data_IF_751311682643
#
_entry.id   IF_751311682643
#
_cell.length_a   1.000
_cell.length_b   1.000
_cell.length_c   1.000
_cell.angle_alpha   90.00
_cell.angle_beta   90.00
_cell.angle_gamma   90.00
#
_symmetry.space_group_name_H-M   'P 1'
#
loop_
_entity.id
_entity.type
_entity.pdbx_description
1 polymer ?
#
# COMPACT_ATOMS: atom_id res chain seq x y z
N UNK A 1 -56.85 -29.05 7.78
CA UNK A 1 -56.36 -27.76 6.97
C UNK A 1 -54.45 -27.14 6.92
N UNK A 2 -54.05 -27.93 6.09
CA UNK A 2 -52.40 -27.83 5.71
C UNK A 2 -52.36 -26.34 5.70
N UNK A 3 -51.31 -25.71 6.41
CA UNK A 3 -50.51 -24.42 6.23
C UNK A 3 -49.58 -24.89 5.33
N UNK A 4 -48.94 -24.04 3.84
CA UNK A 4 -47.89 -24.54 3.52
C UNK A 4 -46.69 -23.32 4.20
N UNK A 5 -45.65 -24.29 4.12
CA UNK A 5 -44.33 -23.66 4.88
C UNK A 5 -43.57 -22.97 3.52
N UNK A 6 -43.35 -21.17 3.87
CA UNK A 6 -42.88 -20.76 3.35
C UNK A 6 -41.36 -20.73 3.32
N UNK A 7 -40.81 -21.70 2.34
CA UNK A 7 -39.05 -21.56 2.34
C UNK A 7 -38.56 -20.36 1.89
N UNK A 8 -38.33 -19.14 2.83
CA UNK A 8 -37.45 -18.22 2.11
C UNK A 8 -36.10 -18.85 2.13
N UNK A 9 -35.62 -18.62 0.68
CA UNK A 9 -34.20 -19.25 0.92
C UNK A 9 -33.30 -17.83 0.81
N UNK A 10 -32.88 -17.69 1.50
CA UNK A 10 -31.81 -16.23 1.48
C UNK A 10 -30.63 -17.00 0.98
N UNK A 11 -30.89 -16.40 -0.05
CA UNK A 11 -29.70 -15.97 -1.10
C UNK A 11 -28.46 -15.62 -0.51
N UNK A 12 -27.58 -15.72 0.15
CA UNK A 12 -26.24 -15.29 0.65
C UNK A 12 -25.42 -15.03 -0.22
N UNK A 13 -25.22 -13.62 -0.80
CA UNK A 13 -24.95 -13.06 -1.83
C UNK A 13 -23.29 -13.25 -1.21
N UNK A 14 -22.65 -14.46 -1.79
CA UNK A 14 -21.10 -14.49 -1.66
C UNK A 14 -20.72 -13.45 -2.85
N UNK A 15 -19.79 -12.69 -1.81
CA UNK A 15 -19.07 -11.54 -2.01
C UNK A 15 -17.53 -11.97 -3.02
N UNK A 16 -18.02 -12.19 -4.59
CA UNK A 16 -16.61 -12.68 -5.10
C UNK A 16 -15.64 -11.47 -4.63
N UNK A 17 -14.47 -11.94 -4.82
CA UNK A 17 -13.12 -11.32 -4.75
C UNK A 17 -13.02 -10.63 -6.23
N UNK A 18 -13.06 -8.94 -6.55
CA UNK A 18 -12.69 -8.28 -7.73
C UNK A 18 -11.76 -9.35 -8.36
N UNK A 19 -12.10 -9.38 -9.62
CA UNK A 19 -10.76 -9.83 -10.58
C UNK A 19 -9.24 -9.27 -10.44
N UNK A 20 -8.42 -9.21 -11.01
CA UNK A 20 -7.14 -8.85 -11.15
C UNK A 20 -6.95 -7.32 -12.27
N UNK A 21 -8.14 -7.78 -13.15
CA UNK A 21 -8.75 -6.90 -14.74
C UNK A 21 -9.38 -5.29 -13.94
N UNK A 22 -10.16 -5.98 -12.44
CA UNK A 22 -11.04 -4.90 -12.20
C UNK A 22 -9.83 -3.75 -11.28
N UNK A 23 -9.34 -4.52 -10.51
CA UNK A 23 -8.55 -3.96 -10.07
C UNK A 23 -7.26 -3.18 -10.68
N UNK A 24 -7.08 -3.69 -11.70
CA UNK A 24 -6.02 -2.89 -12.87
C UNK A 24 -6.30 -1.89 -13.24
N UNK A 25 -7.74 -1.50 -13.14
CA UNK A 25 -8.78 -0.96 -13.91
C UNK A 25 -8.74 0.89 -12.94
N UNK A 26 -8.93 0.41 -11.63
CA UNK A 26 -9.03 1.37 -10.56
C UNK A 26 -7.49 1.58 -9.90
N UNK A 27 -6.66 1.14 -10.25
CA UNK A 27 -5.17 1.56 -9.47
C UNK A 27 -4.68 2.64 -10.10
N UNK A 28 -3.80 3.49 -9.96
CA UNK A 28 -2.35 4.39 -10.34
C UNK A 28 -1.69 3.79 -10.59
N UNK A 29 -1.47 3.35 -12.08
CA UNK A 29 -0.39 2.31 -12.22
C UNK A 29 0.47 3.01 -13.67
N UNK A 30 0.35 4.33 -14.25
CA UNK A 30 0.74 4.87 -15.38
C UNK A 30 1.94 5.26 -15.17
N UNK A 31 2.88 5.06 -15.98
CA UNK A 31 4.28 5.50 -16.63
C UNK A 31 4.72 7.28 -16.05
N UNK A 32 5.07 7.85 -14.94
CA UNK A 32 5.54 8.62 -14.91
C UNK A 32 7.51 9.19 -14.90
N UNK A 33 7.71 10.28 -14.98
CA UNK A 33 8.89 11.06 -14.52
C UNK A 33 9.37 11.61 -14.08
N UNK A 34 10.37 11.55 -13.51
CA UNK A 34 10.82 12.67 -12.29
C UNK A 34 12.66 13.05 -12.76
N UNK A 35 13.23 13.87 -12.72
CA UNK A 35 14.38 14.88 -12.67
C UNK A 35 14.35 13.57 -14.29
N UNK A 36 13.72 13.54 -14.89
CA UNK A 36 14.46 12.89 -16.51
C UNK A 36 14.08 11.71 -16.59
N UNK A 37 14.37 11.18 -15.34
CA UNK A 37 14.12 9.45 -15.23
C UNK A 37 12.59 9.09 -14.83
N UNK A 38 12.68 8.00 -16.34
CA UNK A 38 10.81 7.21 -16.27
C UNK A 38 11.16 6.16 -15.18
N UNK A 39 9.97 6.39 -14.85
CA UNK A 39 9.63 4.93 -13.56
C UNK A 39 8.06 4.53 -14.09
N UNK A 40 7.93 3.36 -13.84
CA UNK A 40 6.72 2.37 -15.02
C UNK A 40 6.80 1.50 -13.64
N UNK A 41 5.31 1.81 -12.85
CA UNK A 41 4.45 1.20 -12.14
C UNK A 41 4.42 -0.48 -12.06
N UNK A 42 4.45 -1.38 -11.70
CA UNK A 42 4.09 -3.08 -11.90
C UNK A 42 2.88 -3.38 -12.35
N UNK A 43 2.37 -4.07 -12.49
CA UNK A 43 0.76 -4.22 -12.97
C UNK A 43 0.29 -5.10 -11.68
N UNK A 44 -1.10 -4.96 -11.55
CA UNK A 44 -1.34 -5.75 -10.27
C UNK A 44 -1.24 -7.36 -9.61
N UNK A 45 -0.75 -8.07 -11.02
CA UNK A 45 -0.45 -9.20 -10.80
C UNK A 45 1.27 -9.58 -10.08
N UNK A 46 1.82 -8.17 -11.03
CA UNK A 46 3.15 -8.49 -10.65
C UNK A 46 3.33 -8.22 -8.78
N UNK A 47 2.92 -7.33 -8.56
CA UNK A 47 2.48 -6.51 -7.25
C UNK A 47 2.02 -7.18 -6.45
N UNK A 48 1.04 -8.15 -5.88
CA UNK A 48 0.88 -9.07 -5.43
C UNK A 48 1.43 -10.35 -5.41
N UNK A 49 2.63 -10.57 -5.82
CA UNK A 49 3.58 -11.28 -5.56
C UNK A 49 5.14 -10.90 -5.47
N UNK A 50 4.85 -9.15 -4.97
CA UNK A 50 6.20 -8.57 -4.95
C UNK A 50 6.17 -8.56 -3.21
N UNK A 51 7.72 -9.33 -3.13
CA UNK A 51 8.45 -8.76 -1.53
C UNK A 51 9.87 -7.94 -2.05
N UNK A 52 10.22 -7.63 -1.33
CA UNK A 52 12.05 -7.03 -1.51
C UNK A 52 12.11 -6.54 -0.01
N UNK A 53 13.83 -6.68 -0.10
CA UNK A 53 14.24 -6.18 0.99
C UNK A 53 15.05 -4.72 0.51
N UNK A 54 15.54 -3.91 1.32
CA UNK A 54 15.90 -2.57 1.60
C UNK A 54 15.93 -1.87 2.68
N UNK A 55 16.51 -0.55 2.17
CA UNK A 55 16.29 0.53 3.29
C UNK A 55 14.70 1.27 2.93
N UNK A 56 14.78 1.42 4.69
CA UNK A 56 14.16 2.92 4.27
C UNK A 56 13.97 3.76 5.23
N UNK A 57 13.50 4.65 5.28
CA UNK A 57 13.90 6.27 5.79
C UNK A 57 11.71 6.25 6.50
N UNK A 58 11.75 7.91 6.78
CA UNK A 58 10.62 8.40 6.83
C UNK A 58 10.76 10.20 6.39
N UNK A 59 9.13 10.41 6.46
CA UNK A 59 8.97 11.69 6.35
C UNK A 59 8.08 12.07 7.10
N UNK A 60 8.52 13.60 7.70
CA UNK A 60 7.81 14.40 9.16
C UNK A 60 7.21 15.39 8.50
N UNK A 61 7.35 16.30 9.70
CA UNK A 61 6.37 17.60 10.05
C UNK A 61 6.36 18.94 8.77
N UNK A 62 7.41 19.03 7.34
CA UNK A 62 7.17 19.38 6.97
C UNK A 62 6.55 18.92 5.39
N UNK A 63 6.48 17.81 5.27
CA UNK A 63 5.88 17.77 4.37
C UNK A 63 4.28 17.41 4.71
N UNK A 64 3.36 18.05 5.85
CA UNK A 64 2.09 18.27 6.30
C UNK A 64 1.59 19.25 5.59
N UNK A 65 0.35 19.06 5.44
CA UNK A 65 -0.73 20.17 3.94
C UNK A 65 -0.10 19.42 2.59
N UNK A 66 0.96 19.08 2.33
CA UNK A 66 1.08 18.54 0.65
C UNK A 66 0.27 17.42 0.12
N UNK A 67 0.22 17.26 -0.93
CA UNK A 67 -0.80 16.12 -1.65
C UNK A 67 0.25 15.19 -1.77
N UNK A 68 -0.24 14.08 -1.82
CA UNK A 68 0.27 13.63 -2.88
C UNK A 68 0.34 12.59 -3.72
N UNK A 69 0.69 12.29 -4.36
CA UNK A 69 0.58 11.58 -6.00
C UNK A 69 -1.13 10.96 -5.98
N UNK A 70 -1.61 10.18 -4.98
CA UNK A 70 -2.67 9.89 -5.12
C UNK A 70 -3.54 11.12 -5.40
N UNK A 71 -3.31 12.44 -4.48
CA UNK A 71 -4.35 12.86 -4.32
C UNK A 71 -4.64 13.77 -2.70
N UNK A 72 -3.95 12.63 -1.79
CA UNK A 72 -4.33 13.24 -0.34
C UNK A 72 -3.47 13.93 0.07
N UNK A 73 -4.02 14.41 1.24
CA UNK A 73 -3.46 15.31 1.99
C UNK A 73 -2.33 14.63 2.82
N UNK A 74 -1.18 15.27 3.28
CA UNK A 74 -0.29 13.82 3.54
C UNK A 74 -0.64 14.40 5.56
N UNK A 75 -0.57 13.30 6.38
CA UNK A 75 -0.90 13.62 7.58
C UNK A 75 0.29 12.47 8.41
N UNK A 76 1.56 12.80 8.65
CA UNK A 76 2.26 12.01 8.67
C UNK A 76 2.69 11.58 10.16
N UNK A 77 1.81 11.96 11.33
CA UNK A 77 1.61 11.45 12.86
C UNK A 77 0.74 11.11 12.40
N UNK A 78 -0.30 10.60 12.02
CA UNK A 78 -1.56 9.93 12.13
C UNK A 78 -1.82 8.97 10.81
N UNK A 79 -1.78 9.06 9.64
CA UNK A 79 -1.46 8.21 8.93
C UNK A 79 -0.70 6.89 8.76
N UNK A 80 -1.25 5.94 8.92
CA UNK A 80 -0.44 4.83 8.15
C UNK A 80 -0.17 4.46 6.51
N UNK A 81 0.75 5.67 5.76
CA UNK A 81 0.80 5.86 4.33
C UNK A 81 2.41 5.07 4.25
N UNK A 82 2.80 5.64 3.07
CA UNK A 82 3.87 5.29 2.94
C UNK A 82 4.06 5.93 0.90
N UNK A 83 5.26 6.08 0.83
CA UNK A 83 5.90 6.41 -0.56
C UNK A 83 6.69 5.27 -1.07
N UNK A 84 6.32 4.61 -2.39
CA UNK A 84 6.96 3.74 -2.97
C UNK A 84 7.04 4.06 -4.66
N UNK A 85 8.42 3.80 -5.19
CA UNK A 85 8.60 3.82 -6.35
C UNK A 85 7.40 3.69 -7.75
N UNK A 86 7.18 2.16 -7.29
CA UNK A 86 6.84 1.28 -8.82
C UNK A 86 5.51 0.33 -7.98
N UNK A 87 5.11 0.40 -6.95
CA UNK A 87 3.90 -0.18 -6.36
C UNK A 87 2.53 0.67 -7.15
N UNK A 88 1.33 -0.21 -7.38
CA UNK A 88 0.21 0.64 -7.73
C UNK A 88 -0.18 1.37 -6.62
N UNK A 89 -1.33 2.27 -6.69
CA UNK A 89 -1.75 2.57 -5.85
C UNK A 89 -3.53 2.84 -6.25
N UNK A 90 -3.58 2.62 -4.92
CA UNK A 90 -3.56 2.67 -4.02
C UNK A 90 -3.22 0.78 -3.65
N UNK A 91 -2.21 0.29 -2.62
CA UNK A 91 -1.63 -0.90 -2.44
C UNK A 91 -1.14 -1.09 -0.78
N UNK A 92 -1.60 -2.11 -0.15
CA UNK A 92 -1.41 -2.30 1.40
C UNK A 92 -0.31 -3.41 1.22
N UNK A 93 0.92 -2.68 2.22
CA UNK A 93 2.33 -3.37 2.53
C UNK A 93 2.72 -3.52 3.61
N UNK A 94 3.02 -5.16 3.94
CA UNK A 94 3.79 -5.23 5.65
C UNK A 94 4.88 -4.81 5.10
N UNK A 95 5.53 -3.87 6.07
CA UNK A 95 6.93 -3.45 6.13
C UNK A 95 7.13 -4.22 7.89
N UNK A 96 7.80 -5.01 7.64
CA UNK A 96 9.00 -5.61 8.71
C UNK A 96 10.36 -4.76 8.74
N UNK A 97 10.62 -4.50 10.09
CA UNK A 97 12.01 -3.83 10.33
C UNK A 97 12.75 -5.04 10.85
N UNK A 98 14.17 -5.08 9.81
CA UNK A 98 15.23 -6.43 10.24
C UNK A 98 15.88 -6.13 11.70
N UNK A 99 16.05 -5.01 12.19
CA UNK A 99 16.93 -4.64 12.64
C UNK A 99 16.00 -4.66 14.52
N UNK A 100 14.02 -4.56 14.33
CA UNK A 100 13.71 -4.83 15.45
C UNK A 100 12.76 -5.78 15.75
N UNK A 101 12.54 -6.59 14.22
CA UNK A 101 11.47 -7.76 14.09
C UNK A 101 10.09 -7.65 14.20
N UNK A 102 9.75 -5.81 14.29
CA UNK A 102 8.50 -5.17 14.75
C UNK A 102 8.16 -4.77 12.76
N UNK A 103 6.56 -5.10 12.88
CA UNK A 103 6.20 -5.04 11.97
C UNK A 103 4.95 -4.34 11.61
N UNK A 104 4.38 -3.52 10.49
CA UNK A 104 3.11 -2.36 10.68
C UNK A 104 2.75 -2.56 8.84
N UNK A 105 1.31 -2.55 8.90
CA UNK A 105 0.96 -2.49 7.29
C UNK A 105 0.68 -0.99 7.29
N UNK A 106 1.02 -0.67 5.99
CA UNK A 106 1.16 0.85 5.43
C UNK A 106 0.28 0.92 4.33
N UNK A 107 -0.46 1.59 4.00
CA UNK A 107 -1.10 1.89 2.81
C UNK A 107 -0.28 2.80 1.41
N UNK A 108 0.34 2.31 0.30
CA UNK A 108 1.31 2.93 -0.61
C UNK A 108 0.10 4.51 -1.02
N UNK A 109 0.02 5.68 -0.89
CA UNK A 109 -0.26 6.53 -1.66
C UNK A 109 0.52 7.83 -2.49
N UNK A 110 2.02 7.54 -2.40
CA UNK A 110 2.78 8.56 -2.78
C UNK A 110 3.79 7.71 -3.50
N UNK A 111 4.22 8.41 -4.35
CA UNK A 111 6.00 8.01 -5.01
C UNK A 111 7.15 8.63 -4.76
N UNK A 112 7.87 8.10 -4.98
CA UNK A 112 9.08 8.17 -4.05
C UNK A 112 10.08 6.72 -3.57
N UNK A 113 11.09 7.13 -2.74
CA UNK A 113 11.96 7.96 -2.51
C UNK A 113 12.66 8.27 -3.65
N UNK A 114 12.89 9.57 -3.93
CA UNK A 114 13.96 10.01 -5.58
C UNK A 114 15.26 10.21 -4.95
N UNK A 115 15.47 10.55 -3.72
CA UNK A 115 17.24 10.89 -3.61
C UNK A 115 17.21 9.14 -2.77
N UNK A 116 18.71 8.02 -3.26
CA UNK A 116 19.02 7.76 -2.54
C UNK A 116 18.48 6.17 -2.95
N UNK A 117 19.08 5.22 -2.53
CA UNK A 117 18.74 3.87 -2.97
C UNK A 117 17.84 3.19 -1.97
N UNK A 118 16.84 3.85 -1.39
CA UNK A 118 15.72 3.81 -0.34
C UNK A 118 14.71 3.42 -1.03
N UNK A 119 14.31 2.13 -0.33
CA UNK A 119 13.29 1.29 -1.20
C UNK A 119 11.81 1.85 -1.22
N UNK A 120 11.42 2.33 0.15
CA UNK A 120 10.49 2.80 0.76
C UNK A 120 10.67 3.77 2.11
N UNK A 121 9.66 5.61 1.66
CA UNK A 121 9.55 6.18 2.88
C UNK A 121 8.56 6.36 3.34
N UNK A 122 8.22 6.08 5.03
CA UNK A 122 7.22 5.55 5.51
C UNK A 122 6.88 7.23 6.21
N UNK A 123 5.46 7.43 6.60
CA UNK A 123 5.01 8.36 7.66
C UNK A 123 5.86 8.29 9.04
N UNK A 124 5.89 9.30 9.66
CA UNK A 124 6.10 9.80 11.03
C UNK A 124 5.39 8.23 11.74
N UNK A 125 4.20 8.30 11.59
CA UNK A 125 3.83 7.28 12.51
C UNK A 125 3.49 5.64 12.04
N UNK A 126 3.77 5.56 11.00
CA UNK A 126 3.91 4.08 10.71
C UNK A 126 5.43 3.95 11.03
N UNK A 127 6.65 4.62 10.79
CA UNK A 127 7.91 4.43 11.49
C UNK A 127 8.10 4.44 12.57
N UNK A 128 7.17 4.94 13.50
CA UNK A 128 7.23 4.43 14.73
C UNK A 128 6.98 3.19 15.70
N UNK A 129 5.65 3.22 14.51
CA UNK A 129 5.39 1.18 15.00
C UNK A 129 6.71 0.49 15.23
N UNK A 130 7.45 0.61 14.11
CA UNK A 130 8.24 -0.80 13.71
C UNK A 130 9.98 -0.10 14.46
N UNK A 131 9.35 0.67 15.02
CA UNK A 131 11.03 1.08 15.69
C UNK A 131 11.77 2.00 14.89
N UNK A 132 11.67 2.51 13.59
CA UNK A 132 12.70 2.64 12.41
C UNK A 132 12.81 4.48 13.31
N UNK A 133 11.41 5.36 13.21
CA UNK A 133 11.82 6.49 13.45
C UNK A 133 12.70 6.99 14.36
N UNK A 134 13.53 6.24 15.56
CA UNK A 134 14.69 6.73 16.20
C UNK A 134 15.73 6.45 15.25
N UNK A 135 16.10 5.42 14.42
CA UNK A 135 16.98 5.11 13.66
C UNK A 135 17.61 6.00 12.23
N UNK A 136 15.85 6.41 11.85
CA UNK A 136 16.11 7.45 11.08
C UNK A 136 16.56 6.57 9.47
N UNK A 137 16.93 5.88 9.56
CA UNK A 137 16.84 4.72 8.53
C UNK A 137 17.26 3.17 8.83
N UNK A 138 16.64 2.03 8.40
CA UNK A 138 16.63 1.20 8.73
C UNK A 138 16.18 -0.02 7.46
N UNK A 139 17.20 -1.58 7.44
CA UNK A 139 16.83 -2.54 6.34
C UNK A 139 15.07 -2.85 7.19
N UNK A 140 14.46 -2.93 5.93
CA UNK A 140 13.24 -3.75 5.75
C UNK A 140 12.76 -4.58 4.76
N UNK A 141 11.38 -5.28 5.37
CA UNK A 141 11.33 -6.23 3.91
C UNK A 141 9.91 -6.13 3.87
N UNK A 142 9.34 -5.59 2.42
CA UNK A 142 8.25 -5.66 1.90
C UNK A 142 7.61 -7.02 1.67
N UNK A 143 6.43 -7.02 1.94
CA UNK A 143 5.45 -8.02 1.24
C UNK A 143 4.09 -7.21 1.21
N UNK A 144 3.60 -7.58 -0.37
CA UNK A 144 2.19 -7.00 -0.32
C UNK A 144 1.33 -7.84 0.40
N UNK A 145 0.30 -7.28 0.62
CA UNK A 145 -0.87 -7.76 1.12
C UNK A 145 -1.85 -7.61 0.13
N UNK A 146 -2.22 -6.37 -0.24
CA UNK A 146 -3.47 -6.56 -1.32
C UNK A 146 -3.25 -5.61 -2.23
N UNK A 147 -4.11 -5.41 -3.31
CA UNK A 147 -3.93 -4.03 -4.23
C UNK A 147 -5.33 -3.46 -4.60
N UNK A 148 -5.47 -2.62 -4.55
CA UNK A 148 -6.86 -1.64 -4.92
C UNK A 148 -7.27 -0.99 -3.40
N UNK A 149 -8.59 -0.89 -3.23
CA UNK A 149 -9.03 -0.50 -2.08
C UNK A 149 -10.83 -0.64 -2.35
N UNK A 150 -11.57 -0.72 -1.19
CA UNK A 150 -12.75 -1.33 -0.80
C UNK A 150 -13.65 -2.18 -2.24
N UNK A 151 -14.34 -2.35 -3.01
CA UNK A 151 -14.81 -3.57 -3.66
C UNK A 151 -13.84 -4.01 -4.59
N UNK A 152 -12.56 -2.84 -5.19
CA UNK A 152 -11.96 -3.65 -6.09
C UNK A 152 -10.55 -3.53 -4.83
N UNK A 153 -10.28 -4.35 -4.62
CA UNK A 153 -9.35 -4.92 -3.34
C UNK A 153 -8.73 -6.07 -3.57
N UNK A 154 -7.58 -6.53 -4.42
CA UNK A 154 -7.52 -8.02 -4.86
C UNK A 154 -6.37 -8.11 -3.77
N UNK A 155 -6.76 -9.33 -3.10
CA UNK A 155 -5.48 -9.62 -1.69
C UNK A 155 -5.09 -10.55 -2.69
N UNK A 156 -3.20 -11.07 -2.08
CA UNK A 156 -2.30 -11.87 -2.34
C UNK A 156 -2.65 -12.97 -1.61
N UNK A 157 -2.41 -14.13 -2.22
CA UNK A 157 -2.87 -15.68 -1.59
C UNK A 157 -0.72 -15.91 -1.25
#
# INVERSE_FOLDING_TARGET
FLMPGCSTTEKCAQKTEPSVQEAEAHVKNAPYRVRGKRYTPMSVADALQYHETGYASWYGGKARRLKTSSGEYINPQRSMTAAHKTLPMPCKVKVTCLETGKSTVVRINNRGPFHSNRLIDLTTAAASRIGLHRRGVSRVRLEVISVGDGPHEVSAR
#
